data_IF_380274622709
#
_entry.id   IF_380274622709
#
_cell.length_a   1.000
_cell.length_b   1.000
_cell.length_c   1.000
_cell.angle_alpha   90.00
_cell.angle_beta   90.00
_cell.angle_gamma   90.00
#
_symmetry.space_group_name_H-M   'P 1'
#
loop_
_entity.id
_entity.type
_entity.pdbx_description
1 polymer ?
#
# COMPACT_ATOMS: atom_id res chain seq x y z
N UNK A 1 4.91 4.31 8.27
CA UNK A 1 4.79 5.38 7.06
C UNK A 1 3.79 4.51 5.94
N UNK A 2 2.79 5.55 5.46
CA UNK A 2 1.55 4.98 4.52
C UNK A 2 2.67 4.60 2.95
N UNK A 3 2.88 5.35 2.58
CA UNK A 3 3.94 4.97 1.22
C UNK A 3 4.66 3.60 1.10
N UNK A 4 5.95 3.36 2.18
CA UNK A 4 6.54 2.09 2.29
C UNK A 4 5.44 0.41 2.57
N UNK A 5 4.41 0.81 3.28
CA UNK A 5 3.41 -0.60 3.81
C UNK A 5 3.01 -0.61 2.39
N UNK A 6 2.49 0.75 1.73
CA UNK A 6 1.98 0.57 0.27
C UNK A 6 2.09 -0.62 -0.50
N UNK A 7 3.55 0.45 -1.19
CA UNK A 7 4.70 -0.63 -1.95
C UNK A 7 4.27 -1.66 -1.38
N UNK A 8 4.80 -2.56 -0.21
CA UNK A 8 4.85 -3.95 -0.19
C UNK A 8 3.73 -4.55 -0.33
N UNK A 9 2.62 -3.88 -0.03
CA UNK A 9 1.53 -4.93 -0.57
C UNK A 9 1.31 -5.09 -1.50
N UNK A 10 1.54 -3.51 -2.45
CA UNK A 10 1.11 -3.58 -3.57
C UNK A 10 2.29 -4.95 -4.78
N UNK A 11 3.15 -4.71 -4.62
CA UNK A 11 4.22 -5.79 -5.03
C UNK A 11 3.70 -7.15 -4.03
N UNK A 12 3.54 -7.60 -3.33
CA UNK A 12 3.16 -8.52 -2.77
C UNK A 12 1.83 -9.50 -3.49
N UNK A 13 1.00 -8.18 -3.89
CA UNK A 13 -0.18 -8.40 -4.87
C UNK A 13 -0.11 -8.70 -6.39
N UNK A 14 1.11 -8.65 -6.94
CA UNK A 14 1.78 -8.30 -8.27
C UNK A 14 1.50 -7.14 -9.17
N UNK A 15 0.80 -6.19 -8.38
CA UNK A 15 0.11 -4.87 -8.99
C UNK A 15 1.24 -3.78 -9.59
N UNK A 16 1.22 -3.23 -10.71
CA UNK A 16 2.00 -2.33 -10.79
C UNK A 16 1.88 -0.86 -10.33
N UNK A 17 2.67 0.14 -10.26
CA UNK A 17 2.37 1.37 -10.40
C UNK A 17 1.24 2.19 -11.00
N UNK A 18 1.44 1.59 -12.47
CA UNK A 18 0.57 1.93 -13.08
C UNK A 18 -1.20 1.22 -13.36
N UNK A 19 -1.15 0.03 -12.64
CA UNK A 19 -2.27 -0.02 -12.18
C UNK A 19 -3.16 0.48 -11.35
N UNK A 20 -2.52 1.02 -10.25
CA UNK A 20 -2.84 1.11 -9.40
C UNK A 20 -2.94 2.54 -8.99
N UNK A 21 -2.46 3.55 -10.03
CA UNK A 21 -2.77 4.83 -10.53
C UNK A 21 -3.91 4.96 -11.18
N UNK A 22 -4.48 3.72 -11.89
CA UNK A 22 -5.58 4.52 -12.59
C UNK A 22 -6.28 5.26 -13.23
N UNK A 23 -5.15 6.34 -13.67
CA UNK A 23 -5.40 7.69 -14.48
C UNK A 23 -5.88 8.40 -13.04
N UNK A 24 -5.97 8.53 -12.10
CA UNK A 24 -6.32 9.22 -11.03
C UNK A 24 -5.08 10.35 -10.67
N UNK A 25 -3.80 9.14 -10.83
CA UNK A 25 -2.57 9.67 -10.07
C UNK A 25 -1.59 9.29 -10.91
N UNK A 26 -0.85 10.35 -10.80
CA UNK A 26 0.51 9.97 -12.42
C UNK A 26 1.90 8.87 -11.36
N UNK A 27 2.36 8.40 -12.07
CA UNK A 27 3.65 6.98 -11.49
C UNK A 27 4.12 8.02 -10.71
N UNK A 28 4.74 9.59 -11.31
CA UNK A 28 5.55 10.27 -10.45
C UNK A 28 5.20 10.42 -9.60
N UNK A 29 4.18 10.70 -8.73
CA UNK A 29 3.30 11.04 -7.83
C UNK A 29 3.26 10.08 -7.00
N UNK A 30 3.12 8.41 -7.51
CA UNK A 30 2.68 7.69 -6.40
C UNK A 30 4.55 7.42 -5.99
N UNK A 31 5.41 7.22 -7.02
CA UNK A 31 6.58 6.64 -6.59
C UNK A 31 7.23 7.55 -5.71
N UNK A 32 6.71 9.14 -5.65
CA UNK A 32 6.97 9.84 -4.29
C UNK A 32 6.45 9.97 -2.83
N UNK A 33 5.28 8.94 -3.33
CA UNK A 33 4.43 8.68 -1.80
C UNK A 33 4.64 7.62 -1.05
N UNK A 34 5.12 6.32 -2.34
CA UNK A 34 5.89 5.05 -1.78
C UNK A 34 7.61 5.50 -1.82
N UNK A 35 8.05 6.31 -1.67
CA UNK A 35 9.13 6.58 -0.64
C UNK A 35 9.34 7.39 -0.12
N UNK A 36 8.08 8.04 0.51
CA UNK A 36 8.33 8.56 1.60
C UNK A 36 8.14 10.04 1.26
N UNK A 37 8.74 10.44 0.40
CA UNK A 37 9.27 12.11 -0.01
C UNK A 37 7.55 12.76 -0.09
N UNK A 38 6.50 11.96 -0.01
CA UNK A 38 5.19 13.05 0.44
C UNK A 38 4.35 12.16 0.86
N UNK A 39 3.20 12.77 1.97
CA UNK A 39 1.90 12.11 2.45
C UNK A 39 1.40 12.93 1.41
N UNK A 40 0.06 11.32 0.70
CA UNK A 40 -1.39 11.42 -0.10
C UNK A 40 -1.97 12.18 0.59
N UNK A 41 -2.80 12.82 0.32
CA UNK A 41 -4.25 13.81 0.60
C UNK A 41 -4.86 12.33 0.97
N UNK A 42 -5.98 12.77 1.88
CA UNK A 42 -7.01 11.31 2.19
C UNK A 42 -7.74 11.11 1.10
N UNK A 43 -8.42 11.98 0.56
CA UNK A 43 -8.80 11.06 -0.65
C UNK A 43 -7.88 9.90 -1.83
N UNK A 44 -6.74 10.75 -1.81
CA UNK A 44 -5.88 9.75 -2.19
C UNK A 44 -5.58 8.74 -1.56
N UNK A 45 -5.56 8.62 -0.76
CA UNK A 45 -5.21 7.60 0.25
C UNK A 45 -6.40 6.41 0.00
N UNK A 46 -7.51 6.95 0.23
CA UNK A 46 -8.56 5.74 0.05
C UNK A 46 -8.83 5.34 -1.42
N UNK A 47 -8.71 6.21 -2.39
CA UNK A 47 -8.29 5.89 -3.81
C UNK A 47 -7.15 4.68 -3.69
N UNK A 48 -6.07 5.00 -3.33
CA UNK A 48 -5.04 4.06 -3.20
C UNK A 48 -5.46 2.32 -2.67
N UNK A 49 -6.10 2.72 -1.59
CA UNK A 49 -6.50 1.76 -0.82
C UNK A 49 -7.56 0.92 -1.55
N UNK A 50 -8.60 0.95 -2.00
CA UNK A 50 -9.27 0.80 -2.94
C UNK A 50 -8.84 -0.06 -3.70
N UNK A 51 -8.03 0.36 -4.94
CA UNK A 51 -6.53 -0.46 -5.27
C UNK A 51 -6.21 -1.19 -5.17
N UNK A 52 -5.97 -1.48 -3.88
CA UNK A 52 -5.58 -3.11 -3.57
C UNK A 52 -6.76 -4.01 -2.71
N UNK A 53 -7.98 -4.10 -2.37
CA UNK A 53 -9.06 -4.00 -2.10
C UNK A 53 -8.93 -3.83 -0.58
N UNK A 54 -8.67 -2.86 -0.11
CA UNK A 54 -8.15 -2.78 1.85
C UNK A 54 -8.94 -1.32 2.01
N UNK A 55 -9.00 -1.73 3.09
CA UNK A 55 -9.95 -0.70 4.22
C UNK A 55 -8.54 0.14 5.04
N UNK A 56 -8.89 1.09 5.41
CA UNK A 56 -8.36 2.20 6.16
C UNK A 56 -7.92 1.01 7.46
N UNK A 57 -8.64 0.43 7.89
CA UNK A 57 -8.58 -0.08 9.40
C UNK A 57 -7.97 -1.77 9.23
N UNK A 58 -7.98 -2.23 7.54
CA UNK A 58 -7.01 -3.39 7.37
C UNK A 58 -5.57 -3.03 7.29
N UNK A 59 -5.99 -1.49 6.87
CA UNK A 59 -4.18 -1.16 6.50
C UNK A 59 -3.53 -0.74 7.75
N UNK A 60 -4.02 -0.06 8.46
CA UNK A 60 -3.60 0.40 9.95
C UNK A 60 -3.35 -0.92 10.69
N UNK A 61 -4.11 -1.62 10.71
CA UNK A 61 -3.80 -3.21 11.24
C UNK A 61 -2.35 -3.58 10.98
N UNK A 62 -2.04 -3.44 9.44
CA UNK A 62 -1.05 -4.11 8.72
C UNK A 62 0.27 -3.51 9.46
N UNK A 63 0.18 -2.07 8.95
CA UNK A 63 1.40 -0.98 9.79
C UNK A 63 1.64 -1.15 11.11
N UNK A 64 0.53 -1.74 12.04
CA UNK A 64 1.12 -1.62 13.71
C UNK A 64 1.85 -3.36 13.49
N UNK A 65 1.74 -4.23 12.92
CA UNK A 65 2.82 -5.09 13.25
C UNK A 65 3.87 -4.75 11.77
N UNK A 66 4.24 -4.00 11.37
CA UNK A 66 5.04 -3.88 10.51
C UNK A 66 6.45 -3.61 11.15
N UNK A 67 7.68 -4.87 10.52
CA UNK A 67 9.06 -4.83 11.90
C UNK A 67 9.27 -5.14 10.33
N UNK A 68 10.50 -4.10 10.22
CA UNK A 68 11.66 -4.65 9.40
C UNK A 68 12.23 -6.08 8.87
N UNK A 69 12.27 -6.39 10.23
CA UNK A 69 13.02 -8.26 10.30
C UNK A 69 11.70 -9.18 9.59
N UNK A 70 10.61 -8.98 9.96
CA UNK A 70 9.47 -9.95 9.90
C UNK A 70 8.66 -9.15 8.56
N UNK A 71 8.36 -8.03 8.58
CA UNK A 71 7.49 -7.68 7.29
C UNK A 71 6.85 -9.00 6.38
N UNK A 72 7.92 -9.13 5.41
CA UNK A 72 7.49 -9.96 4.25
C UNK A 72 6.01 -11.03 4.87
N UNK A 73 6.93 -11.61 5.89
CA UNK A 73 6.27 -13.20 6.44
C UNK A 73 4.89 -12.79 6.88
N UNK A 74 4.91 -10.99 7.54
CA UNK A 74 3.82 -10.98 8.34
C UNK A 74 2.72 -10.52 7.21
N UNK A 75 3.16 -10.16 6.47
CA UNK A 75 2.21 -9.28 5.19
C UNK A 75 1.68 -10.96 3.89
N UNK A 76 2.79 -11.54 4.16
CA UNK A 76 2.13 -12.80 3.54
C UNK A 76 0.81 -13.53 3.79
N UNK A 77 1.32 -13.92 5.20
CA UNK A 77 0.37 -14.74 6.64
C UNK A 77 -0.97 -13.74 6.27
N UNK A 78 -1.24 -12.68 6.45
CA UNK A 78 -2.46 -11.76 6.46
C UNK A 78 -3.13 -11.55 4.96
N UNK A 79 -2.07 -11.61 3.82
CA UNK A 79 -2.70 -11.12 2.60
C UNK A 79 -3.09 -12.86 2.33
N UNK A 80 -2.42 -14.06 2.60
CA UNK A 80 -3.35 -14.97 2.36
C UNK A 80 -4.35 -15.68 3.52
N UNK A 81 -4.88 -15.05 4.41
CA UNK A 81 -5.88 -15.50 5.27
C UNK A 81 -7.00 -14.63 4.84
N UNK A 82 -6.85 -13.39 3.99
CA UNK A 82 -7.89 -12.95 3.28
C UNK A 82 -8.13 -13.67 2.13
N UNK A 83 -7.68 -13.72 1.54
CA UNK A 83 -7.97 -14.69 0.45
C UNK A 83 -9.08 -15.80 0.13
#
# INVERSE_FOLDING_TARGET
DFGKVYKEIRESKGLTQEEVCGGVLSRTSLSKIESGKTTPKYENMEFLLRQINMSFEEFEYICQLYQPSQRTEIMQTYLNMRS
#
